data_IF_452430712293
#
_entry.id   IF_452430712293
#
_cell.length_a   1.000
_cell.length_b   1.000
_cell.length_c   1.000
_cell.angle_alpha   90.00
_cell.angle_beta   90.00
_cell.angle_gamma   90.00
#
_symmetry.space_group_name_H-M   'P 1'
#
loop_
_entity.id
_entity.type
_entity.pdbx_description
1 polymer ?
#
# COMPACT_ATOMS: atom_id res chain seq x y z
N UNK A 1 -4.93 13.66 -21.69
CA UNK A 1 -5.56 12.27 -22.43
C UNK A 1 -6.28 11.39 -20.29
N UNK A 2 -7.09 10.29 -20.96
CA UNK A 2 -8.10 9.71 -19.64
C UNK A 2 -6.91 9.21 -19.35
N UNK A 3 -5.76 8.42 -19.84
CA UNK A 3 -5.58 7.27 -20.05
C UNK A 3 -3.56 7.72 -18.96
N UNK A 4 -3.69 8.96 -19.22
CA UNK A 4 -2.35 9.71 -18.49
C UNK A 4 -1.89 9.10 -16.68
N UNK A 5 -2.87 9.64 -16.11
CA UNK A 5 -2.97 9.29 -14.93
C UNK A 5 -2.91 7.84 -14.50
N UNK A 6 -3.64 7.04 -15.14
CA UNK A 6 -3.43 5.81 -15.29
C UNK A 6 -2.14 5.01 -15.20
N UNK A 7 -1.99 5.35 -16.52
CA UNK A 7 -0.25 4.76 -16.63
C UNK A 7 0.91 5.23 -15.76
N UNK A 8 0.42 6.57 -15.13
CA UNK A 8 1.23 7.10 -14.27
C UNK A 8 1.58 6.22 -12.87
N UNK A 9 0.30 6.18 -12.40
CA UNK A 9 -0.11 4.87 -11.26
C UNK A 9 0.38 3.92 -11.83
N UNK A 10 0.06 2.91 -12.33
CA UNK A 10 0.90 1.38 -13.14
C UNK A 10 2.31 1.99 -12.83
N UNK A 11 2.85 2.89 -13.45
CA UNK A 11 4.04 2.88 -13.42
C UNK A 11 4.81 2.93 -12.15
N UNK A 12 4.03 4.00 -11.20
CA UNK A 12 4.58 4.05 -9.74
C UNK A 12 4.52 2.80 -8.78
N UNK A 13 2.84 2.01 -9.52
CA UNK A 13 2.57 0.89 -8.61
C UNK A 13 3.84 -0.41 -8.92
N UNK A 14 4.68 -1.02 -9.88
CA UNK A 14 5.63 -1.45 -10.97
C UNK A 14 6.35 -1.07 -9.73
N UNK A 15 7.18 0.49 -10.18
CA UNK A 15 8.59 0.74 -9.19
C UNK A 15 7.82 0.14 -7.40
N UNK A 16 7.07 0.44 -6.88
CA UNK A 16 7.04 -0.05 -5.49
C UNK A 16 7.13 -1.68 -5.23
N UNK A 17 6.62 -2.48 -6.40
CA UNK A 17 6.71 -4.05 -6.46
C UNK A 17 8.23 -4.29 -6.09
N UNK A 18 8.54 -3.71 -7.26
CA UNK A 18 9.94 -4.03 -7.54
C UNK A 18 11.31 -3.97 -6.07
N UNK A 19 10.58 -2.63 -5.30
CA UNK A 19 11.05 -2.55 -4.17
C UNK A 19 10.70 -2.90 -2.83
N UNK A 20 9.62 -3.71 -2.42
CA UNK A 20 8.82 -4.61 -2.08
C UNK A 20 10.06 -6.21 -2.53
N UNK A 21 9.77 -6.70 -3.44
CA UNK A 21 10.99 -7.51 -3.50
C UNK A 21 11.96 -8.04 -2.92
N UNK A 22 12.43 -6.52 -3.38
CA UNK A 22 13.87 -6.30 -2.99
C UNK A 22 14.28 -6.43 -1.50
N UNK A 23 13.01 -6.20 -0.78
CA UNK A 23 13.45 -5.81 0.11
C UNK A 23 12.90 -7.45 0.95
N UNK A 24 11.72 -7.77 0.43
CA UNK A 24 11.64 -9.17 1.01
C UNK A 24 12.97 -10.51 0.14
N UNK A 25 13.50 -10.17 -0.56
CA UNK A 25 14.90 -10.92 -0.60
C UNK A 25 15.80 -10.80 0.23
N UNK A 26 15.72 -9.53 0.75
CA UNK A 26 17.28 -9.02 1.47
C UNK A 26 16.57 -9.30 2.76
N UNK A 27 15.56 -9.28 3.54
CA UNK A 27 14.97 -10.05 4.44
C UNK A 27 15.29 -11.56 4.95
N UNK A 28 15.15 -12.08 3.98
CA UNK A 28 15.00 -13.74 3.43
C UNK A 28 16.20 -14.14 3.44
N UNK A 29 17.44 -13.73 2.75
CA UNK A 29 18.54 -14.04 2.95
C UNK A 29 19.40 -13.45 4.43
N UNK A 30 19.30 -12.48 5.19
CA UNK A 30 19.65 -12.04 6.39
C UNK A 30 19.21 -12.96 7.07
N UNK A 31 18.06 -13.93 7.02
CA UNK A 31 17.56 -14.74 8.16
C UNK A 31 18.27 -16.27 7.66
N UNK A 32 18.65 -16.13 6.48
CA UNK A 32 19.63 -17.76 5.89
C UNK A 32 21.11 -17.40 6.44
N UNK A 33 21.11 -16.46 6.59
CA UNK A 33 22.90 -15.64 7.01
C UNK A 33 22.89 -15.71 8.49
N UNK A 34 21.69 -16.54 9.46
CA UNK A 34 21.72 -16.14 10.76
C UNK A 34 22.63 -14.74 11.58
N UNK A 35 21.76 -13.56 10.16
CA UNK A 35 21.92 -12.37 11.05
C UNK A 35 21.27 -11.79 12.69
N UNK A 36 21.86 -10.73 12.79
CA UNK A 36 21.70 -10.24 14.16
C UNK A 36 20.06 -9.88 14.22
N UNK A 37 19.03 -10.02 15.29
CA UNK A 37 18.11 -9.98 15.21
C UNK A 37 17.79 -8.63 15.58
N UNK A 38 18.61 -7.83 15.58
CA UNK A 38 18.31 -6.26 15.29
C UNK A 38 18.42 -6.22 13.67
N UNK A 39 19.05 -6.87 12.99
CA UNK A 39 19.26 -7.05 11.44
C UNK A 39 18.07 -7.24 11.25
N UNK A 40 17.68 -8.12 11.71
CA UNK A 40 16.60 -9.13 11.02
C UNK A 40 15.37 -8.17 11.20
N UNK A 41 14.82 -7.59 12.56
CA UNK A 41 13.82 -6.17 12.91
C UNK A 41 13.84 -5.01 11.58
N UNK A 42 15.29 -4.43 11.58
CA UNK A 42 15.45 -4.01 10.25
C UNK A 42 14.75 -3.78 9.46
N UNK A 43 15.30 -4.73 8.98
CA UNK A 43 14.90 -5.53 7.12
C UNK A 43 13.29 -6.12 7.30
N UNK A 44 13.00 -6.13 8.59
CA UNK A 44 11.71 -6.84 8.73
C UNK A 44 10.07 -5.37 8.62
N UNK A 45 10.84 -4.55 9.30
CA UNK A 45 10.34 -3.39 9.38
C UNK A 45 10.39 -2.54 7.95
N UNK A 46 10.93 -2.79 7.10
CA UNK A 46 11.67 -1.77 5.71
C UNK A 46 10.60 -2.75 4.63
N UNK A 47 10.52 -3.96 5.08
CA UNK A 47 9.72 -4.78 4.20
C UNK A 47 8.44 -4.53 4.57
N UNK A 48 7.86 -4.30 5.67
CA UNK A 48 6.46 -3.40 5.82
C UNK A 48 6.28 -2.21 5.44
N UNK A 49 6.90 -1.85 5.31
CA UNK A 49 6.94 -0.19 4.47
C UNK A 49 6.90 -0.05 3.60
N UNK A 50 7.48 -1.42 2.37
CA UNK A 50 7.53 -0.94 1.28
C UNK A 50 6.64 -2.02 0.66
N UNK A 51 5.70 -2.94 1.30
CA UNK A 51 4.86 -3.42 0.98
C UNK A 51 3.09 -2.96 1.13
N UNK A 52 3.45 -1.71 2.71
CA UNK A 52 2.24 -0.55 2.90
C UNK A 52 1.99 0.44 1.44
N UNK A 53 3.54 0.63 1.30
CA UNK A 53 3.59 2.05 -0.04
C UNK A 53 3.12 1.33 -1.58
N UNK A 54 3.07 -0.09 -1.67
CA UNK A 54 2.70 -0.84 -3.16
C UNK A 54 1.26 -1.08 -2.39
N UNK A 55 0.96 -1.46 -1.61
CA UNK A 55 -0.55 -1.36 -1.10
C UNK A 55 -1.76 -0.64 -1.57
N UNK A 56 -0.94 0.94 -1.25
CA UNK A 56 -1.86 2.20 -0.92
C UNK A 56 -1.40 2.40 -2.64
N UNK A 57 -0.52 1.97 -3.62
CA UNK A 57 -0.77 2.53 -5.19
C UNK A 57 -1.55 1.00 -5.78
N UNK A 58 -1.81 0.19 -5.54
CA UNK A 58 -2.87 -0.69 -5.93
C UNK A 58 -4.33 -0.10 -5.72
N UNK A 59 -4.63 0.46 -4.65
CA UNK A 59 -5.69 1.60 -4.30
C UNK A 59 -5.43 2.83 -5.68
N UNK A 60 -4.51 3.17 -5.57
CA UNK A 60 -4.54 4.34 -6.75
C UNK A 60 -4.99 3.55 -7.69
N UNK A 61 -4.20 2.64 -8.58
CA UNK A 61 -3.90 2.27 -9.77
C UNK A 61 -5.86 1.83 -10.14
N UNK A 62 -6.26 1.41 -8.77
CA UNK A 62 -7.73 0.72 -8.88
C UNK A 62 -8.63 2.01 -9.02
N UNK A 63 -8.49 2.89 -8.17
CA UNK A 63 -9.51 4.10 -8.86
C UNK A 63 -8.94 5.09 -9.99
N UNK A 64 -8.19 4.97 -10.62
CA UNK A 64 -7.95 5.68 -11.94
C UNK A 64 -8.09 4.63 -12.58
N UNK A 65 -8.61 3.28 -12.27
CA UNK A 65 -9.32 2.03 -13.35
C UNK A 65 -10.50 2.58 -13.51
N UNK A 66 -11.39 2.97 -12.42
CA UNK A 66 -12.82 3.76 -12.29
C UNK A 66 -12.72 4.74 -13.10
N UNK A 67 -12.07 5.81 -12.84
CA UNK A 67 -11.96 6.81 -13.67
C UNK A 67 -11.64 6.81 -14.81
N UNK A 68 -11.09 6.16 -15.18
CA UNK A 68 -11.09 5.35 -17.02
C UNK A 68 -12.16 4.82 -17.40
N UNK A 69 -13.23 4.81 -16.86
CA UNK A 69 -13.96 3.71 -16.90
C UNK A 69 -14.03 1.88 -17.37
N UNK A 70 -12.66 1.60 -16.70
CA UNK A 70 -12.54 0.53 -17.21
C UNK A 70 -12.36 -0.75 -16.06
N UNK A 71 -12.72 -0.20 -15.03
CA UNK A 71 -13.14 -1.11 -14.03
C UNK A 71 -14.53 -0.73 -13.15
N UNK A 72 -15.03 -1.33 -12.26
CA UNK A 72 -16.55 -1.22 -12.05
C UNK A 72 -15.70 -0.91 -10.58
N UNK A 73 -16.74 0.39 -9.54
CA UNK A 73 -15.87 0.49 -8.52
C UNK A 73 -16.22 -0.52 -7.51
N UNK A 74 -15.43 -0.86 -6.47
CA UNK A 74 -15.93 -1.62 -5.35
C UNK A 74 -16.62 -1.02 -4.25
N UNK A 75 -17.03 -2.31 -3.26
CA UNK A 75 -18.36 -1.37 -2.05
C UNK A 75 -17.48 -0.18 -1.72
N UNK A 76 -18.68 0.80 -1.07
CA UNK A 76 -18.54 2.36 -0.13
C UNK A 76 -17.12 1.68 1.05
N UNK A 77 -16.97 0.82 1.34
CA UNK A 77 -16.53 -0.11 2.55
C UNK A 77 -15.15 0.12 2.15
N UNK A 78 -14.96 -0.21 1.24
CA UNK A 78 -13.15 -0.21 0.10
C UNK A 78 -12.76 1.12 0.43
N UNK A 79 -13.50 2.18 0.23
CA UNK A 79 -12.95 3.79 0.30
C UNK A 79 -13.03 4.22 1.58
N UNK A 80 -13.72 3.24 2.81
CA UNK A 80 -14.04 4.08 3.84
C UNK A 80 -12.63 4.54 4.66
N UNK A 81 -12.56 5.60 5.56
CA UNK A 81 -10.83 6.15 6.25
C UNK A 81 -10.75 4.16 7.05
N UNK A 82 -9.61 4.18 7.20
CA UNK A 82 -9.46 2.72 7.74
C UNK A 82 -8.15 2.75 8.86
N UNK A 83 -8.66 2.78 9.94
CA UNK A 83 -7.34 2.70 10.85
C UNK A 83 -6.39 1.51 10.93
N UNK A 84 -5.45 1.96 10.83
CA UNK A 84 -3.90 1.38 10.91
C UNK A 84 -3.08 0.97 11.74
N UNK A 85 -3.27 0.22 12.76
CA UNK A 85 -1.86 -0.18 13.94
C UNK A 85 -0.90 -0.77 13.30
N UNK A 86 0.28 -0.17 13.04
CA UNK A 86 1.29 -0.80 13.31
C UNK A 86 2.10 -0.37 14.34
N UNK A 87 2.52 -2.01 14.68
CA UNK A 87 3.69 -2.10 15.72
C UNK A 87 4.90 -1.50 15.72
N UNK A 88 5.70 -0.71 16.36
CA UNK A 88 6.70 0.03 16.57
C UNK A 88 8.33 -0.66 17.72
N UNK A 89 7.60 -1.83 18.14
CA UNK A 89 8.49 -2.89 19.31
C UNK A 89 8.19 -2.20 20.53
N UNK A 90 8.37 -2.86 21.92
CA UNK A 90 8.30 -2.76 22.72
C UNK A 90 7.05 -2.47 23.43
N UNK A 91 6.28 -3.33 22.73
CA UNK A 91 4.57 -2.80 23.29
C UNK A 91 4.43 -1.87 22.98
N UNK A 92 4.65 -1.32 21.77
CA UNK A 92 4.53 0.24 21.32
C UNK A 92 3.71 0.28 19.86
N UNK A 93 2.88 0.87 19.76
CA UNK A 93 1.93 1.04 18.34
C UNK A 93 1.82 2.17 17.41
N UNK A 94 1.74 2.84 16.59
CA UNK A 94 1.34 3.81 15.84
C UNK A 94 0.34 4.11 15.38
N UNK A 95 -0.98 3.86 15.58
CA UNK A 95 -2.26 4.60 14.91
C UNK A 95 -1.92 5.62 13.97
N UNK A 96 -2.71 5.16 12.86
CA UNK A 96 -2.80 6.61 11.80
C UNK A 96 -4.01 6.12 11.23
N UNK A 97 -4.40 7.04 10.38
CA UNK A 97 -5.79 6.93 9.76
C UNK A 97 -5.43 7.21 8.34
N UNK A 98 -5.82 6.15 7.30
CA UNK A 98 -5.12 5.91 6.08
C UNK A 98 -6.98 6.40 5.01
N UNK A 99 -6.69 6.68 4.43
CA UNK A 99 -8.03 7.26 3.20
C UNK A 99 -7.57 6.57 1.74
N UNK A 100 -7.95 5.31 1.73
CA UNK A 100 -8.13 5.16 0.80
C UNK A 100 -8.89 6.44 -1.25
N UNK A 101 -7.76 6.54 -1.97
CA UNK A 101 -8.21 6.91 -3.02
C UNK A 101 -9.74 6.78 -3.80
N UNK A 102 -11.02 7.90 -3.91
CA UNK A 102 -12.20 7.72 -3.79
C UNK A 102 -11.89 8.17 -5.66
N UNK A 103 -12.40 7.11 -6.65
CA UNK A 103 -13.07 7.58 -7.78
C UNK A 103 -13.93 8.84 -8.07
N UNK A 104 -13.56 9.84 -8.77
CA UNK A 104 -14.10 11.05 -9.40
C UNK A 104 -15.43 10.72 -9.59
N UNK A 105 -16.05 11.09 -9.30
CA UNK A 105 -18.21 11.17 -9.74
C UNK A 105 -18.48 10.44 -9.11
N UNK A 106 -18.44 9.33 -8.28
CA UNK A 106 -18.74 8.80 -7.32
C UNK A 106 -19.43 9.46 -5.88
N UNK A 107 -20.53 9.49 -5.38
CA UNK A 107 -21.82 9.57 -4.56
C UNK A 107 -21.12 8.51 -3.72
N UNK A 108 -20.77 8.53 -2.45
CA UNK A 108 -20.56 7.49 -1.08
C UNK A 108 -20.95 8.38 -0.56
N UNK A 109 -21.78 7.82 0.06
CA UNK A 109 -23.08 8.08 1.45
C UNK A 109 -22.42 8.43 2.57
N UNK A 110 -22.21 9.41 3.21
CA UNK A 110 -21.59 8.96 4.83
C UNK A 110 -22.17 8.88 5.40
N UNK A 111 -21.40 7.46 6.23
CA UNK A 111 -22.49 6.79 7.13
C UNK A 111 -22.50 7.81 8.22
N UNK A 112 -24.06 7.82 8.90
CA UNK A 112 -24.15 8.89 10.23
C UNK A 112 -23.52 8.27 11.62
#
# INVERSE_FOLDING_TARGET
>A
MRYDKLLEAVKKLHAAQRRADKASENYHLARKQEASANRKAALSDKLVIECWERDKLLDLVHCELVNAGIAEPKDETAYAPQEITQSVGHGHSIKFLYHPPKPEGIQFSTPA
#
